data_IF_377191324237
#
_entry.id   IF_377191324237
#
_cell.length_a   1.000
_cell.length_b   1.000
_cell.length_c   1.000
_cell.angle_alpha   90.00
_cell.angle_beta   90.00
_cell.angle_gamma   90.00
#
_symmetry.space_group_name_H-M   'P 1'
#
loop_
_entity.id
_entity.type
_entity.pdbx_description
1 polymer ?
#
# COMPACT_ATOMS: atom_id res chain seq x y z
N UNK A 1 -16.33 -0.15 8.86
CA UNK A 1 -17.31 1.11 8.10
C UNK A 1 -15.75 0.82 7.44
N UNK A 2 -16.26 1.32 5.77
CA UNK A 2 -15.37 1.37 4.91
C UNK A 2 -14.64 2.69 5.16
N UNK A 3 -13.34 3.20 5.48
CA UNK A 3 -13.21 4.20 5.61
C UNK A 3 -13.06 5.79 4.78
N UNK A 4 -13.57 4.73 3.23
CA UNK A 4 -13.27 5.36 2.05
C UNK A 4 -14.45 5.72 1.54
N UNK A 5 -14.88 6.62 0.90
CA UNK A 5 -16.17 7.09 0.09
C UNK A 5 -16.29 6.37 -1.54
N UNK A 6 -16.80 5.90 -2.14
CA UNK A 6 -16.57 5.18 -3.10
C UNK A 6 -16.53 6.22 -4.73
N UNK A 7 -15.95 6.14 -5.31
CA UNK A 7 -16.05 6.50 -6.57
C UNK A 7 -17.07 6.88 -7.20
N UNK A 8 -18.29 6.49 -7.03
CA UNK A 8 -19.74 6.38 -7.57
C UNK A 8 -20.33 7.62 -6.93
N UNK A 9 -20.25 7.30 -5.58
CA UNK A 9 -20.44 8.72 -4.53
C UNK A 9 -20.00 10.06 -4.98
N UNK A 10 -18.52 10.16 -5.50
CA UNK A 10 -17.85 10.81 -5.56
C UNK A 10 -18.30 12.15 -6.77
N UNK A 11 -18.34 10.77 -7.89
CA UNK A 11 -19.08 11.67 -9.16
C UNK A 11 -20.25 11.96 -9.27
N UNK A 12 -21.41 11.76 -8.15
CA UNK A 12 -22.43 12.04 -7.58
C UNK A 12 -22.34 13.57 -7.31
N UNK A 13 -21.55 13.38 -6.28
CA UNK A 13 -21.11 14.94 -5.88
C UNK A 13 -20.30 15.89 -6.63
N UNK A 14 -19.94 15.50 -7.59
CA UNK A 14 -19.01 16.52 -8.48
C UNK A 14 -20.45 16.94 -8.97
N UNK A 15 -21.03 16.00 -10.25
CA UNK A 15 -22.12 16.27 -11.18
C UNK A 15 -23.71 16.74 -10.18
N UNK A 16 -23.72 17.28 -8.98
CA UNK A 16 -25.00 17.53 -8.23
C UNK A 16 -24.49 19.42 -8.24
N UNK A 17 -25.55 19.62 -8.71
CA UNK A 17 -25.57 21.41 -9.02
C UNK A 17 -27.08 21.70 -7.67
N UNK A 18 -26.32 22.26 -6.96
CA UNK A 18 -27.19 23.03 -6.06
C UNK A 18 -28.20 24.09 -6.45
N UNK A 19 -28.11 25.14 -7.91
CA UNK A 19 -28.84 25.66 -8.01
C UNK A 19 -29.51 25.17 -9.32
N UNK A 20 -30.12 24.12 -9.31
CA UNK A 20 -31.32 23.31 -10.33
C UNK A 20 -32.61 23.86 -9.71
N UNK A 21 -33.27 24.59 -10.12
CA UNK A 21 -34.07 25.05 -9.66
C UNK A 21 -35.58 24.02 -8.84
N UNK A 22 -35.61 23.00 -9.58
CA UNK A 22 -36.14 21.68 -9.14
C UNK A 22 -35.69 20.64 -8.56
N UNK A 23 -34.14 21.49 -7.92
CA UNK A 23 -33.08 20.17 -7.44
C UNK A 23 -33.08 20.07 -5.74
N UNK A 24 -32.69 19.05 -5.61
CA UNK A 24 -32.55 18.53 -3.91
C UNK A 24 -31.87 19.87 -3.24
N UNK A 25 -32.07 19.84 -1.81
CA UNK A 25 -31.11 20.78 -0.91
C UNK A 25 -29.98 19.96 -0.78
N UNK A 26 -28.45 20.36 -0.75
CA UNK A 26 -27.49 19.93 0.09
C UNK A 26 -27.90 19.11 1.13
N UNK A 27 -28.13 19.88 2.07
CA UNK A 27 -28.68 18.65 2.97
C UNK A 27 -29.06 17.37 2.79
N UNK A 28 -30.41 17.64 2.10
CA UNK A 28 -31.17 16.05 1.57
C UNK A 28 -30.34 15.55 0.76
N UNK A 29 -29.36 16.06 -0.02
CA UNK A 29 -28.39 14.99 -0.85
C UNK A 29 -27.67 14.25 0.03
N UNK A 30 -26.97 15.06 0.87
CA UNK A 30 -26.07 14.66 2.18
C UNK A 30 -26.77 13.17 2.84
N UNK A 31 -28.02 14.00 3.08
CA UNK A 31 -29.01 12.48 4.03
C UNK A 31 -28.98 11.17 3.07
N UNK A 32 -29.31 11.63 1.81
CA UNK A 32 -29.69 10.10 0.81
C UNK A 32 -28.70 9.65 0.50
N UNK A 33 -27.63 9.74 0.17
CA UNK A 33 -26.08 9.54 0.23
C UNK A 33 -25.45 9.13 1.59
N UNK A 34 -25.66 9.60 2.62
CA UNK A 34 -25.24 8.95 4.36
C UNK A 34 -23.85 9.57 4.18
N UNK A 35 -24.04 11.01 3.45
CA UNK A 35 -22.41 11.43 3.99
C UNK A 35 -23.03 12.76 4.60
N UNK A 36 -21.68 13.33 5.29
CA UNK A 36 -21.65 14.64 6.07
C UNK A 36 -21.56 15.36 4.88
N UNK A 37 -22.06 16.15 5.32
CA UNK A 37 -22.12 17.66 4.53
C UNK A 37 -20.39 17.97 4.21
N UNK A 38 -19.72 18.09 5.91
CA UNK A 38 -18.26 18.25 5.53
C UNK A 38 -17.58 17.34 4.58
N UNK A 39 -17.71 16.07 4.10
CA UNK A 39 -17.55 14.98 3.14
C UNK A 39 -17.52 15.69 1.82
N UNK A 40 -19.23 16.45 1.23
CA UNK A 40 -19.60 17.07 -0.15
C UNK A 40 -18.79 18.13 -0.32
N UNK A 41 -18.50 18.78 0.85
CA UNK A 41 -17.31 20.13 0.28
C UNK A 41 -16.01 20.15 0.46
N UNK A 42 -15.60 18.70 1.21
CA UNK A 42 -14.09 18.69 0.83
C UNK A 42 -13.88 17.60 -0.50
N UNK A 43 -14.47 17.22 -1.04
CA UNK A 43 -15.00 16.74 -2.24
C UNK A 43 -14.95 17.71 -3.78
N UNK A 44 -16.22 18.52 -3.24
CA UNK A 44 -15.91 19.52 -4.39
C UNK A 44 -14.35 20.44 -4.65
N UNK A 45 -14.08 20.94 -3.21
CA UNK A 45 -12.64 21.67 -3.45
C UNK A 45 -11.54 20.93 -3.65
N UNK A 46 -11.32 19.54 -4.03
CA UNK A 46 -10.22 18.63 -4.41
C UNK A 46 -10.59 18.47 -5.67
N UNK A 47 -11.99 18.84 -6.27
CA UNK A 47 -12.35 18.53 -7.47
C UNK A 47 -11.89 19.37 -8.59
N UNK A 48 -12.04 20.99 -7.70
CA UNK A 48 -11.76 22.69 -8.10
C UNK A 48 -10.52 22.23 -8.46
N UNK A 49 -9.07 21.72 -7.67
CA UNK A 49 -7.66 21.64 -7.33
C UNK A 49 -7.24 20.32 -8.49
N UNK A 50 -8.02 19.47 -8.61
CA UNK A 50 -7.30 18.29 -9.23
C UNK A 50 -8.00 17.96 -10.06
N UNK A 51 -9.33 18.02 -10.34
CA UNK A 51 -10.47 18.30 -11.45
C UNK A 51 -10.79 16.25 -11.57
N UNK A 52 -10.13 15.62 -12.40
CA UNK A 52 -10.67 14.35 -12.62
C UNK A 52 -9.86 13.55 -11.28
N UNK A 53 -8.59 13.89 -10.62
CA UNK A 53 -7.98 13.05 -9.56
C UNK A 53 -8.86 13.01 -8.58
N UNK A 54 -9.70 14.11 -8.03
CA UNK A 54 -10.50 13.55 -7.49
C UNK A 54 -11.88 12.51 -7.11
N UNK A 55 -11.82 11.78 -8.41
CA UNK A 55 -12.70 10.74 -8.61
C UNK A 55 -11.93 9.52 -7.48
N UNK A 56 -10.92 9.76 -7.39
CA UNK A 56 -10.23 8.59 -6.82
C UNK A 56 -9.95 8.88 -5.10
N UNK A 57 -10.12 7.75 -4.15
CA UNK A 57 -9.13 7.88 -3.08
C UNK A 57 -7.75 8.48 -3.56
N UNK A 58 -7.14 9.69 -2.37
CA UNK A 58 -5.83 9.58 -2.27
C UNK A 58 -5.09 8.65 -1.19
N UNK A 59 -4.43 8.22 -1.57
CA UNK A 59 -3.68 7.15 -0.13
C UNK A 59 -3.59 8.09 0.96
N UNK A 60 -4.36 7.22 1.91
CA UNK A 60 -3.94 7.52 3.31
C UNK A 60 -2.80 6.79 4.11
N UNK A 61 -1.98 6.92 3.37
CA UNK A 61 -0.47 6.55 4.04
C UNK A 61 -0.45 8.22 4.88
N UNK A 62 0.44 8.00 5.98
CA UNK A 62 0.96 9.80 6.15
C UNK A 62 2.31 10.32 5.94
N UNK A 63 1.98 11.93 5.18
CA UNK A 63 2.58 12.75 4.71
C UNK A 63 4.19 12.22 5.10
N UNK A 64 4.21 12.61 6.82
CA UNK A 64 5.30 13.20 7.00
C UNK A 64 5.52 11.20 8.10
N UNK A 65 6.08 10.21 7.36
CA UNK A 65 6.27 8.67 8.28
C UNK A 65 7.02 9.06 9.21
N UNK A 66 6.90 8.80 10.35
CA UNK A 66 7.57 8.99 11.83
C UNK A 66 8.87 8.15 12.07
N UNK A 67 9.16 7.12 10.95
CA UNK A 67 10.71 6.74 10.92
C UNK A 67 11.10 6.94 9.34
N UNK A 68 12.02 7.46 9.11
CA UNK A 68 12.73 7.82 7.56
C UNK A 68 14.07 7.74 7.95
N UNK A 69 14.53 6.88 6.80
CA UNK A 69 16.43 6.03 6.75
C UNK A 69 16.76 7.07 5.86
N UNK A 70 17.74 7.85 5.89
CA UNK A 70 18.09 8.50 4.72
C UNK A 70 19.58 7.99 4.21
N UNK A 71 19.70 8.50 3.00
CA UNK A 71 21.04 7.75 2.46
C UNK A 71 21.93 7.31 2.67
N UNK A 72 22.47 8.72 4.15
CA UNK A 72 23.94 7.65 4.74
C UNK A 72 23.72 6.88 5.42
N UNK A 73 22.03 6.07 5.90
CA UNK A 73 22.17 4.91 6.21
C UNK A 73 22.39 3.82 5.41
N UNK A 74 21.35 4.23 4.35
CA UNK A 74 21.86 3.22 2.93
C UNK A 74 23.13 2.97 2.75
N UNK A 75 23.91 3.75 2.80
CA UNK A 75 25.38 4.01 2.31
C UNK A 75 26.17 3.00 2.99
N UNK A 76 25.68 3.50 4.64
CA UNK A 76 26.43 2.50 5.80
C UNK A 76 26.17 0.86 5.44
N UNK A 77 24.37 0.87 5.43
CA UNK A 77 24.91 -1.25 5.08
C UNK A 77 25.59 -1.47 4.14
N UNK A 78 25.77 -0.61 2.33
CA UNK A 78 26.23 -1.56 2.04
C UNK A 78 27.53 -1.66 2.35
N UNK A 79 27.94 -0.48 3.00
CA UNK A 79 29.93 -0.75 3.00
C UNK A 79 29.79 -2.21 4.02
N UNK A 80 28.97 -1.95 4.73
CA UNK A 80 29.31 -3.37 6.30
C UNK A 80 29.06 -4.64 5.17
N UNK A 81 28.17 -4.40 4.61
CA UNK A 81 27.80 -5.24 3.40
C UNK A 81 28.85 -5.86 2.77
N UNK A 82 29.40 -5.22 2.12
CA UNK A 82 30.70 -5.05 1.60
C UNK A 82 32.19 -5.95 1.92
N UNK A 83 32.31 -5.28 3.41
CA UNK A 83 33.26 -5.46 4.30
C UNK A 83 33.16 -6.85 4.42
N UNK A 84 31.66 -7.72 4.92
CA UNK A 84 31.44 -9.21 5.19
C UNK A 84 31.95 -9.85 4.09
N UNK A 85 31.51 -9.85 2.82
CA UNK A 85 31.40 -10.11 1.92
C UNK A 85 32.55 -10.56 1.51
N UNK A 86 33.52 -9.54 1.48
CA UNK A 86 35.12 -9.47 1.44
C UNK A 86 35.91 -10.44 2.24
N UNK A 87 35.37 -10.48 3.49
CA UNK A 87 35.89 -11.23 4.22
C UNK A 87 35.16 -12.77 4.60
N UNK A 88 34.51 -12.91 3.45
CA UNK A 88 33.63 -14.51 3.71
C UNK A 88 32.71 -14.71 4.51
N UNK A 89 32.12 -13.91 5.05
CA UNK A 89 31.43 -13.93 6.01
C UNK A 89 29.91 -13.84 5.45
N UNK A 90 28.69 -14.32 6.42
CA UNK A 90 27.22 -14.04 5.78
C UNK A 90 27.46 -12.21 5.82
N UNK A 91 26.47 -12.01 4.65
CA UNK A 91 26.28 -10.79 4.72
C UNK A 91 25.04 -9.98 4.05
N UNK A 92 23.98 -11.39 5.13
CA UNK A 92 22.50 -11.05 4.95
C UNK A 92 22.32 -9.86 6.06
N UNK A 93 21.13 -9.52 6.22
CA UNK A 93 20.15 -8.43 6.90
C UNK A 93 20.19 -8.38 8.08
N UNK A 94 20.47 -10.26 8.73
CA UNK A 94 20.88 -10.07 10.14
C UNK A 94 22.45 -9.72 10.70
N UNK A 95 23.27 -10.08 9.93
CA UNK A 95 24.67 -9.95 10.10
C UNK A 95 25.14 -8.69 9.94
N UNK A 96 24.55 -7.81 8.80
CA UNK A 96 24.89 -6.48 8.60
C UNK A 96 24.26 -5.68 9.93
N UNK A 97 23.07 -6.14 10.74
CA UNK A 97 22.50 -5.23 11.72
C UNK A 97 23.42 -5.89 13.08
N UNK A 98 23.68 -6.70 12.66
CA UNK A 98 24.85 -7.30 14.00
C UNK A 98 26.25 -6.48 13.95
N UNK A 99 26.86 -6.54 13.06
CA UNK A 99 28.23 -5.90 12.79
C UNK A 99 27.95 -4.24 12.74
N UNK A 100 26.88 -3.71 12.41
CA UNK A 100 26.99 -2.05 12.19
C UNK A 100 26.43 -1.99 13.69
N UNK A 101 25.76 -2.63 14.52
CA UNK A 101 25.44 -2.53 15.92
C UNK A 101 26.73 -2.34 16.72
N UNK A 102 27.44 -3.51 16.54
CA UNK A 102 28.88 -3.65 16.94
C UNK A 102 30.33 -3.00 17.26
N UNK A 103 29.96 -2.27 15.76
CA UNK A 103 31.18 -1.48 15.22
C UNK A 103 30.63 0.15 15.67
N UNK A 104 29.52 0.32 15.85
CA UNK A 104 28.26 1.54 16.03
C UNK A 104 28.57 2.43 14.95
N UNK A 105 28.91 1.79 13.62
CA UNK A 105 28.16 2.38 12.28
C UNK A 105 26.79 2.79 12.27
N UNK A 106 26.25 2.16 12.74
CA UNK A 106 24.70 2.34 12.46
C UNK A 106 24.11 3.12 13.98
N UNK A 107 23.75 4.61 13.26
CA UNK A 107 23.36 5.53 14.65
C UNK A 107 21.69 5.21 14.73
N UNK A 108 21.52 5.87 16.11
CA UNK A 108 19.97 5.94 16.37
C UNK A 108 18.96 6.78 15.76
N UNK A 109 17.63 6.16 15.65
CA UNK A 109 17.31 4.66 15.70
C UNK A 109 17.90 3.46 14.50
N UNK A 110 18.53 2.37 15.26
CA UNK A 110 18.95 1.53 14.51
C UNK A 110 17.91 0.72 13.58
N UNK A 111 18.14 0.26 12.49
CA UNK A 111 17.09 0.04 11.52
C UNK A 111 16.93 -1.53 11.76
N UNK A 112 15.60 -1.89 11.67
CA UNK A 112 15.28 -3.20 12.08
C UNK A 112 15.78 -4.16 10.72
N UNK A 113 15.67 -5.67 11.08
CA UNK A 113 16.34 -6.10 10.10
C UNK A 113 15.19 -6.14 8.65
N UNK A 114 14.38 -6.12 9.16
CA UNK A 114 13.21 -5.99 7.56
C UNK A 114 13.31 -4.73 7.50
N UNK A 115 13.37 -4.05 7.44
CA UNK A 115 13.82 -2.53 7.13
C UNK A 115 15.21 -2.48 6.05
N UNK A 116 16.56 -3.07 6.85
CA UNK A 116 17.52 -3.31 5.91
C UNK A 116 17.46 -4.14 4.80
N UNK A 117 16.43 -5.00 4.76
CA UNK A 117 16.66 -5.93 3.94
C UNK A 117 15.37 -5.04 2.76
N UNK A 118 15.22 -4.19 3.00
CA UNK A 118 13.87 -3.13 1.92
C UNK A 118 15.00 -2.02 1.72
N UNK A 119 15.54 -1.33 2.45
CA UNK A 119 16.90 -0.76 1.96
C UNK A 119 18.08 -1.33 0.78
N UNK A 120 18.38 -2.60 0.95
CA UNK A 120 19.05 -3.32 0.39
C UNK A 120 18.77 -3.85 -1.37
N UNK A 121 17.46 -4.40 -0.92
CA UNK A 121 16.42 -4.46 -1.88
C UNK A 121 16.27 -3.22 -2.56
N UNK A 122 15.97 -2.16 -2.48
CA UNK A 122 15.92 -0.63 -2.99
C UNK A 122 17.01 -0.62 -3.63
N UNK A 123 17.94 -0.67 -3.14
CA UNK A 123 19.16 -0.54 -3.51
C UNK A 123 20.02 -1.84 -4.41
N UNK A 124 19.02 -2.79 -5.01
CA UNK A 124 19.59 -3.58 -6.00
C UNK A 124 20.46 -4.58 -5.80
N UNK A 125 21.07 -4.53 -4.47
CA UNK A 125 21.96 -5.41 -4.41
C UNK A 125 21.85 -6.54 -3.48
N UNK A 126 20.26 -7.11 -3.47
CA UNK A 126 19.90 -8.65 -3.50
C UNK A 126 19.04 -9.02 -4.24
N UNK A 127 19.62 -10.20 -4.71
CA UNK A 127 19.12 -10.75 -6.08
C UNK A 127 17.27 -11.04 -5.44
N UNK A 128 16.76 -10.80 -6.44
CA UNK A 128 15.46 -11.63 -6.03
C UNK A 128 15.57 -12.85 -6.93
N UNK A 129 15.39 -13.96 -5.96
CA UNK A 129 15.68 -15.15 -5.74
C UNK A 129 13.85 -15.10 -7.09
N UNK A 130 14.14 -15.79 -8.35
CA UNK A 130 12.68 -16.13 -9.43
C UNK A 130 11.85 -16.46 -8.69
N UNK A 131 10.76 -16.52 -7.84
CA UNK A 131 9.39 -16.80 -7.54
C UNK A 131 9.77 -18.44 -8.53
N UNK A 132 10.16 -19.53 -7.71
CA UNK A 132 9.80 -20.83 -8.49
C UNK A 132 8.49 -20.48 -8.57
N UNK A 133 8.29 -20.69 -10.09
CA UNK A 133 6.05 -21.04 -10.65
C UNK A 133 6.17 -22.07 -9.60
N UNK A 134 4.72 -21.62 -9.10
CA UNK A 134 4.00 -23.07 -8.81
C UNK A 134 3.92 -24.17 -9.27
N UNK A 135 4.25 -25.41 -9.15
CA UNK A 135 4.30 -26.71 -9.87
C UNK A 135 2.71 -26.80 -9.60
N UNK A 136 2.53 -26.54 -10.79
CA UNK A 136 0.66 -27.00 -11.76
C UNK A 136 0.39 -28.57 -10.76
N UNK A 137 -0.15 -28.41 -9.71
CA UNK A 137 -1.01 -29.70 -9.36
C UNK A 137 -2.12 -30.01 -9.82
N UNK A 138 -2.43 -30.78 -10.61
CA UNK A 138 -3.21 -30.79 -11.45
C UNK A 138 -4.58 -31.07 -10.52
N UNK A 139 -5.60 -29.80 -10.49
CA UNK A 139 -7.08 -29.94 -9.69
C UNK A 139 -7.52 -31.12 -10.55
N UNK A 140 -7.60 -32.27 -9.60
CA UNK A 140 -8.58 -33.15 -9.99
C UNK A 140 -9.87 -32.57 -9.67
N UNK A 141 -10.80 -32.32 -10.54
CA UNK A 141 -12.20 -32.18 -10.47
C UNK A 141 -12.55 -33.75 -9.62
N UNK A 142 -13.50 -33.61 -8.79
CA UNK A 142 -14.32 -34.76 -8.64
C UNK A 142 -15.81 -34.16 -9.41
N UNK A 143 -16.17 -34.85 -10.25
CA UNK A 143 -17.72 -35.09 -10.72
C UNK A 143 -18.47 -35.21 -9.77
N UNK A 144 -18.98 -34.75 -9.44
CA UNK A 144 -20.25 -34.77 -8.65
C UNK A 144 -21.71 -35.30 -9.81
N UNK A 145 -21.95 -36.41 -8.33
CA UNK A 145 -22.50 -37.82 -9.00
C UNK A 145 -23.91 -36.32 -9.54
N UNK A 146 -24.64 -36.89 -10.64
CA UNK A 146 -26.32 -36.51 -11.26
C UNK A 146 -26.85 -37.87 -10.53
N UNK A 147 -27.24 -37.12 -9.51
CA UNK A 147 -28.93 -38.45 -8.99
C UNK A 147 -29.84 -37.50 -10.36
N UNK A 148 -30.36 -38.63 -10.62
CA UNK A 148 -31.96 -38.19 -11.76
C UNK A 148 -32.74 -39.37 -10.87
N UNK A 149 -33.56 -38.78 -10.57
CA UNK A 149 -34.85 -39.92 -9.58
C UNK A 149 -36.06 -39.59 -10.81
N UNK A 150 -36.30 -40.69 -10.84
CA UNK A 150 -37.93 -41.56 -10.73
C UNK A 150 -38.21 -41.51 -12.73
N UNK A 151 -38.78 -42.41 -13.10
CA UNK A 151 -39.93 -42.62 -13.53
C UNK A 151 -40.68 -44.09 -13.01
N UNK A 152 -41.75 -44.64 -12.57
CA UNK A 152 -42.74 -45.47 -12.55
C UNK A 152 -43.86 -45.63 -11.76
#
# INVERSE_FOLDING_TARGET
>A
MSKTIPPEIRRKIIKFDPFDGHGLSITAFCEQLKISRRTFYNIRARYDEEAGGALHPHSSAPITPARTYDEHVTTALLVIRKRLKGQGWDYGPISIRFEGSASGELTDPVPSVSTIARLLRAAGVTRIKPEETPQDHPRSFPAWSSHAHVAN
#
